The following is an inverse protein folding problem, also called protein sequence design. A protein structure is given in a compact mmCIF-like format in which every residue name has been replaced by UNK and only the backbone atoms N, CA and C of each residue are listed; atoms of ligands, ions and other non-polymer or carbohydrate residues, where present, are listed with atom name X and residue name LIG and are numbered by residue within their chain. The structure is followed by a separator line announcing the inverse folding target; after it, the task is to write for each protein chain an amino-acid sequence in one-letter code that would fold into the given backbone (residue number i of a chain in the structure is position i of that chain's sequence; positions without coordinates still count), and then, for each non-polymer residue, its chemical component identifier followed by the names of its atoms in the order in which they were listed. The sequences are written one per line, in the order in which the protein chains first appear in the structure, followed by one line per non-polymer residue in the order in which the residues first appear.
data_IF_054510345578
#
_entry.id   IF_054510345578
#
_cell.length_a   1.000
_cell.length_b   1.000
_cell.length_c   1.000
_cell.angle_alpha   90.00
_cell.angle_beta   90.00
_cell.angle_gamma   90.00
#
_symmetry.space_group_name_H-M   'P 1'
#
loop_
_entity.id
_entity.type
_entity.pdbx_description
1 polymer ?
#
# COMPACT_ATOMS: atom_id res chain seq x y z
N UNK A 1 -1.86 4.06 -15.04
CA UNK A 1 -1.30 3.36 -14.57
C UNK A 1 -2.53 3.41 -13.20
N UNK A 2 -3.22 2.18 -12.33
CA UNK A 2 -4.20 2.46 -11.27
C UNK A 2 -4.14 3.38 -10.68
N UNK A 3 -4.80 4.65 -10.04
CA UNK A 3 -4.24 5.82 -9.35
C UNK A 3 -4.48 5.42 -7.47
N UNK A 4 -3.36 5.70 -7.33
CA UNK A 4 -3.71 5.08 -5.27
C UNK A 4 -4.81 6.73 -4.75
N UNK A 5 -5.17 6.23 -3.97
CA UNK A 5 -6.20 7.29 -3.28
C UNK A 5 -6.76 6.55 -1.34
N UNK A 6 -7.37 6.95 -0.70
CA UNK A 6 -7.76 6.76 0.61
C UNK A 6 -7.98 5.40 0.84
N UNK A 7 -8.57 4.26 -0.66
CA UNK A 7 -8.79 2.89 -0.56
C UNK A 7 -7.24 2.26 -0.61
N UNK A 8 -5.80 2.78 -0.19
CA UNK A 8 -4.96 2.16 -1.24
C UNK A 8 -4.78 2.40 -2.49
N UNK A 9 -4.73 1.41 -3.48
CA UNK A 9 -3.93 1.29 -4.28
C UNK A 9 -2.84 0.69 -5.28
N UNK A 10 -2.66 1.64 -6.27
CA UNK A 10 -0.89 2.01 -6.82
C UNK A 10 -0.38 2.69 -5.85
N UNK A 11 0.19 2.19 -4.25
CA UNK A 11 0.82 2.73 -3.88
C UNK A 11 2.58 3.34 -3.62
N UNK A 12 2.98 2.44 -4.38
CA UNK A 12 4.43 2.38 -5.10
C UNK A 12 5.13 2.91 -4.06
N UNK A 13 4.90 2.40 -2.56
CA UNK A 13 6.16 2.52 -1.42
C UNK A 13 7.22 1.77 -1.11
N UNK A 14 8.41 2.22 -0.85
CA UNK A 14 9.23 0.50 -1.00
C UNK A 14 9.87 -0.13 0.36
N UNK A 15 9.10 0.35 1.13
CA UNK A 15 8.81 0.53 3.29
C UNK A 15 7.37 -0.80 2.83
N UNK A 16 6.71 -0.78 2.03
CA UNK A 16 5.76 -1.97 1.98
C UNK A 16 6.48 -3.32 1.58
N UNK A 17 7.38 -3.96 2.78
CA UNK A 17 7.77 -4.96 2.06
C UNK A 17 7.79 -6.18 3.55
N UNK A 18 8.16 -7.28 3.35
CA UNK A 18 8.64 -7.94 4.98
C UNK A 18 8.52 -7.42 5.93
N UNK A 19 7.52 -7.89 7.00
CA UNK A 19 7.63 -7.13 7.98
C UNK A 19 6.72 -6.07 8.01
N UNK A 20 6.39 -5.77 7.29
CA UNK A 20 5.26 -4.16 7.13
C UNK A 20 3.97 -4.41 7.79
N UNK A 21 3.06 -4.05 7.97
CA UNK A 21 1.68 -3.96 8.39
C UNK A 21 1.20 -2.59 7.74
N UNK A 22 0.03 -3.32 6.83
CA UNK A 22 -1.08 -1.74 6.11
C UNK A 22 -1.84 -2.33 6.61
N UNK A 23 -2.57 -1.15 6.77
CA UNK A 23 -3.91 -0.50 7.48
C UNK A 23 -4.30 -0.12 6.65
N UNK A 24 -5.82 -0.98 6.05
CA UNK A 24 -6.85 0.19 4.79
C UNK A 24 -8.15 0.07 5.49
N UNK A 25 -8.62 1.39 5.20
CA UNK A 25 -10.29 1.49 5.54
C UNK A 25 -10.89 0.52 4.64
N UNK A 26 -11.94 -0.02 5.07
CA UNK A 26 -12.85 -0.80 4.72
C UNK A 26 -14.28 -0.03 4.57
N UNK A 27 -14.39 0.09 2.88
CA UNK A 27 -15.51 1.20 2.54
C UNK A 27 -16.82 0.12 2.28
N UNK A 28 -16.74 -1.11 1.67
CA UNK A 28 -17.69 -2.00 1.27
C UNK A 28 -17.40 -3.33 1.24
N UNK A 29 -18.61 -4.24 1.65
CA UNK A 29 -18.70 -5.50 2.66
C UNK A 29 -17.62 -6.52 2.43
N UNK A 30 -16.97 -7.11 3.53
CA UNK A 30 -15.83 -8.00 2.83
C UNK A 30 -14.86 -7.43 2.59
N UNK A 31 -14.77 -6.21 2.37
CA UNK A 31 -13.46 -6.07 2.28
C UNK A 31 -12.52 -5.46 0.90
N UNK A 32 -12.94 -6.36 -0.13
CA UNK A 32 -12.24 -6.70 -1.26
C UNK A 32 -11.14 -6.12 -1.24
N UNK A 33 -10.19 -6.95 -0.61
CA UNK A 33 -9.26 -6.60 -1.17
C UNK A 33 -8.44 -6.73 -1.75
N UNK A 34 -7.25 -6.09 -2.70
CA UNK A 34 -6.37 -6.77 -3.72
C UNK A 34 -5.45 -6.36 -3.56
N UNK A 35 -4.44 -7.53 -4.36
CA UNK A 35 -2.68 -7.39 -4.02
C UNK A 35 -2.31 -7.55 -5.30
N UNK A 36 -1.07 -6.71 -5.85
CA UNK A 36 -0.58 -6.87 -6.74
C UNK A 36 0.75 -5.57 -7.28
N UNK A 37 1.10 -5.86 -8.79
CA UNK A 37 2.33 -4.77 -8.67
C UNK A 37 3.93 -5.44 -7.99
N UNK A 38 4.41 -6.14 -8.10
CA UNK A 38 5.56 -7.34 -7.41
C UNK A 38 6.60 -6.50 -7.82
N UNK A 39 7.57 -5.73 -7.02
CA UNK A 39 8.68 -4.94 -7.51
C UNK A 39 9.82 -5.80 -6.17
N UNK A 40 10.79 -6.56 -7.49
CA UNK A 40 12.32 -6.83 -6.84
C UNK A 40 12.99 -5.68 -6.08
N UNK A 41 12.99 -4.43 -6.74
CA UNK A 41 13.34 -3.48 -6.25
C UNK A 41 12.79 -1.73 -6.72
N UNK A 42 12.66 -1.00 -5.88
CA UNK A 42 12.23 0.19 -6.17
C UNK A 42 12.63 1.40 -5.19
N UNK A 43 12.66 2.45 -5.86
CA UNK A 43 13.76 3.43 -5.11
C UNK A 43 12.34 4.30 -4.58
N UNK A 44 12.19 5.53 -4.15
CA UNK A 44 11.45 6.88 -3.91
C UNK A 44 10.83 7.13 -4.75
N UNK A 45 9.69 7.83 -4.72
CA UNK A 45 9.12 8.26 -6.01
C UNK A 45 8.84 7.53 -7.40
N UNK A 46 9.75 6.45 -7.78
CA UNK A 46 9.54 5.64 -8.81
C UNK A 46 9.44 5.97 -9.88
N UNK A 47 10.46 7.45 -9.73
CA UNK A 47 10.55 8.25 -11.20
C UNK A 47 10.89 7.91 -12.55
N UNK A 48 10.90 6.72 -13.15
CA UNK A 48 11.24 6.14 -14.32
C UNK A 48 9.91 5.55 -14.95
N UNK A 49 8.99 5.62 -14.00
CA UNK A 49 7.56 5.03 -13.56
C UNK A 49 7.23 3.46 -13.90
N UNK A 50 8.32 2.68 -13.77
CA UNK A 50 8.58 1.42 -12.58
C UNK A 50 9.50 1.25 -11.86
N UNK A 51 8.83 0.16 -11.36
CA UNK A 51 10.28 -0.23 -10.34
C UNK A 51 10.87 -1.44 -11.26
N UNK A 52 11.80 -2.32 -10.75
CA UNK A 52 12.46 -3.88 -11.20
C UNK A 52 11.33 -4.81 -11.02
N UNK A 53 10.10 -5.12 -12.02
CA UNK A 53 8.52 -5.65 -12.23
C UNK A 53 9.12 -7.03 -12.30
N UNK A 54 8.11 -7.67 -10.94
CA UNK A 54 8.24 -9.15 -11.10
C UNK A 54 6.78 -9.71 -10.42
N UNK A 55 6.64 -11.10 -10.72
CA UNK A 55 5.88 -11.67 -10.25
C UNK A 55 6.13 -12.33 -8.62
N UNK A 56 5.49 -12.22 -7.92
CA UNK A 56 5.18 -12.37 -6.34
C UNK A 56 4.90 -13.89 -5.65
N UNK A 57 5.94 -14.57 -5.19
CA UNK A 57 5.12 -15.13 -3.86
C UNK A 57 4.53 -14.76 -2.88
N UNK A 58 4.13 -14.22 -2.38
CA UNK A 58 3.75 -13.96 -1.03
C UNK A 58 2.85 -14.68 0.01
N UNK A 59 3.38 -14.61 1.20
CA UNK A 59 2.34 -15.00 2.30
C UNK A 59 2.02 -13.85 3.16
N UNK A 60 0.66 -13.56 3.41
CA UNK A 60 0.30 -12.50 4.52
C UNK A 60 -1.08 -13.42 5.07
N UNK A 61 -1.23 -12.64 6.25
CA UNK A 61 -2.65 -12.34 6.90
C UNK A 61 -3.50 -11.37 7.32
N UNK A 62 -4.54 -11.48 7.15
CA UNK A 62 -5.59 -10.91 6.91
C UNK A 62 -6.30 -10.35 8.38
N UNK A 63 -6.59 -9.15 9.29
CA UNK A 63 -7.26 -9.09 10.42
C UNK A 63 -8.59 -7.98 10.22
N UNK A 64 -9.52 -8.17 10.75
CA UNK A 64 -10.51 -6.97 10.90
C UNK A 64 -10.23 -6.34 12.07
N UNK A 65 -10.09 -4.89 11.75
CA UNK A 65 -9.73 -3.86 13.08
C UNK A 65 -11.25 -3.21 13.22
N UNK A 66 -11.84 -3.36 13.98
CA UNK A 66 -13.76 -2.54 14.21
C UNK A 66 -13.36 -1.65 14.93
N UNK A 67 -13.65 -0.52 14.37
CA UNK A 67 -13.54 1.22 14.98
C UNK A 67 -12.52 1.92 14.87
N UNK A 68 -12.00 1.57 13.77
CA UNK A 68 -10.49 2.05 13.73
C UNK A 68 -10.30 3.48 13.48
N UNK A 69 -11.35 3.98 12.78
CA UNK A 69 -11.85 5.11 12.40
C UNK A 69 -10.85 5.69 11.03
N UNK A 70 -9.73 4.99 11.10
CA UNK A 70 -8.99 5.45 9.73
C UNK A 70 -9.70 5.90 8.34
N UNK A 71 -8.89 6.84 7.55
CA UNK A 71 -9.41 7.60 6.39
C UNK A 71 -8.56 7.40 5.52
N UNK A 72 -7.65 6.66 5.20
CA UNK A 72 -6.85 6.75 4.46
C UNK A 72 -6.05 5.60 4.83
N UNK A 73 -5.01 4.99 4.18
CA UNK A 73 -3.62 4.15 4.44
C UNK A 73 -2.53 4.36 5.36
N UNK A 74 -2.30 3.54 6.24
CA UNK A 74 -1.29 3.29 7.06
C UNK A 74 -0.37 2.33 6.94
N UNK A 75 0.45 2.68 7.07
CA UNK A 75 1.78 1.71 7.41
C UNK A 75 2.46 1.46 8.44
N UNK A 76 2.87 0.29 9.08
CA UNK A 76 3.19 0.09 10.51
C UNK A 76 4.76 -0.73 9.81
N UNK A 77 5.84 -0.35 10.57
CA UNK A 77 7.07 -1.41 10.27
C UNK A 77 7.36 -1.16 11.65
N UNK A 78 8.56 -2.38 12.02
CA UNK A 78 9.06 -1.84 13.08
C UNK A 78 10.18 -1.05 14.46
N UNK A 79 9.97 0.02 13.18
CA UNK A 79 10.57 1.37 13.43
C UNK A 79 9.14 2.20 13.31
N UNK A 80 8.65 2.64 12.55
CA UNK A 80 7.90 3.10 12.30
C UNK A 80 6.13 3.22 12.02
N UNK A 81 5.18 4.39 12.58
CA UNK A 81 4.18 4.51 12.00
C UNK A 81 3.98 5.64 10.90
N UNK A 82 3.46 5.46 9.75
CA UNK A 82 3.49 5.53 8.54
C UNK A 82 1.37 6.67 7.88
N UNK A 83 1.59 7.66 7.88
CA UNK A 83 0.48 7.99 6.80
C UNK A 83 0.88 8.04 5.79
N UNK A 84 0.02 7.53 4.63
CA UNK A 84 -0.27 7.71 3.29
C UNK A 84 -1.31 8.60 2.80
N UNK A 85 -0.49 9.65 2.05
CA UNK A 85 -1.50 10.77 1.58
C UNK A 85 -1.44 10.29 -0.18
N UNK A 86 -1.90 10.10 -0.79
CA UNK A 86 -2.20 10.28 -2.32
C UNK A 86 -3.24 11.79 -2.80
N UNK A 87 -2.20 12.37 -3.34
CA UNK A 87 -3.00 13.87 -4.07
C UNK A 87 -2.53 13.46 -5.88
N UNK A 88 -3.47 13.90 -6.34
CA UNK A 88 -3.54 13.78 -7.97
C UNK A 88 -2.18 15.84 -8.07
N UNK A 89 -1.67 16.41 -7.62
CA UNK A 89 -0.60 16.80 -7.66
C UNK A 89 0.86 16.04 -7.33
N UNK A 90 0.98 14.94 -7.01
CA UNK A 90 2.14 14.23 -6.83
C UNK A 90 2.43 13.30 -7.63
N UNK A 91 1.36 12.78 -8.24
CA UNK A 91 1.52 11.63 -9.20
C UNK A 91 2.51 11.83 -10.15
N UNK A 92 3.02 10.72 -10.53
CA UNK A 92 4.32 10.12 -11.54
C UNK A 92 3.43 9.79 -12.71
#
# INVERSE_FOLDING_TARGET
MAPAGSYGGNLNYNEIGEGATVILPVYHPGGLLFLGDGHALMADGEATGTGVETSMDVEFSVDVIKNSHVTGPRVETDEFLISVGAQPEFAS
#
